data_IF_331909804423
#
_entry.id   IF_331909804423
#
_cell.length_a   1.000
_cell.length_b   1.000
_cell.length_c   1.000
_cell.angle_alpha   90.00
_cell.angle_beta   90.00
_cell.angle_gamma   90.00
#
_symmetry.space_group_name_H-M   'P 1'
#
loop_
_entity.id
_entity.type
_entity.pdbx_description
1 polymer ?
#
# COMPACT_ATOMS: atom_id res chain seq x y z
N UNK A 1 69.55 14.03 -20.14
CA UNK A 1 68.18 14.43 -20.46
C UNK A 1 67.64 12.86 -20.00
N UNK A 2 67.59 12.20 -19.92
CA UNK A 2 66.58 11.11 -19.63
C UNK A 2 65.72 10.77 -18.33
N UNK A 3 65.48 11.74 -17.48
CA UNK A 3 64.93 11.15 -16.05
C UNK A 3 63.85 12.71 -15.95
N UNK A 4 63.59 13.69 -17.17
CA UNK A 4 62.42 14.68 -16.87
C UNK A 4 61.35 13.98 -17.68
N UNK A 5 61.69 12.73 -18.64
CA UNK A 5 60.17 12.70 -18.87
C UNK A 5 59.36 11.59 -18.08
N UNK A 6 59.78 11.28 -17.54
CA UNK A 6 59.49 10.04 -16.68
C UNK A 6 58.43 10.65 -15.51
N UNK A 7 58.85 11.78 -14.98
CA UNK A 7 58.10 12.66 -13.78
C UNK A 7 56.66 13.05 -14.93
N UNK A 8 56.84 13.72 -15.80
CA UNK A 8 55.63 14.27 -16.63
C UNK A 8 54.90 13.24 -16.97
N UNK A 9 54.99 11.98 -17.06
CA UNK A 9 54.21 10.91 -17.80
C UNK A 9 53.53 10.30 -16.65
N UNK A 10 54.39 10.33 -15.46
CA UNK A 10 53.62 10.07 -14.00
C UNK A 10 52.10 10.74 -13.67
N UNK A 11 52.51 11.68 -13.70
CA UNK A 11 51.65 13.28 -12.96
C UNK A 11 50.46 13.23 -14.28
N UNK A 12 50.17 13.00 -15.05
CA UNK A 12 49.31 12.91 -16.71
C UNK A 12 48.56 11.76 -16.63
N UNK A 13 49.40 10.13 -15.67
CA UNK A 13 48.36 8.86 -15.65
C UNK A 13 47.76 9.56 -14.72
N UNK A 14 47.91 9.52 -13.26
CA UNK A 14 47.10 10.18 -11.79
C UNK A 14 46.41 10.61 -12.38
N UNK A 15 46.24 12.03 -13.06
CA UNK A 15 45.35 12.52 -13.64
C UNK A 15 44.37 12.13 -14.19
N UNK A 16 44.43 11.53 -14.93
CA UNK A 16 43.69 10.43 -15.77
C UNK A 16 42.95 9.67 -14.83
N UNK A 17 43.82 8.96 -14.17
CA UNK A 17 42.94 7.95 -13.27
C UNK A 17 41.80 8.46 -11.94
N UNK A 18 42.28 9.51 -12.13
CA UNK A 18 41.70 10.38 -10.98
C UNK A 18 40.19 10.55 -11.27
N UNK A 19 39.73 11.24 -12.99
CA UNK A 19 39.07 11.76 -13.74
C UNK A 19 38.34 10.77 -13.54
N UNK A 20 39.33 9.08 -14.29
CA UNK A 20 38.18 8.21 -14.89
C UNK A 20 37.52 7.24 -13.22
N UNK A 21 37.87 7.54 -12.55
CA UNK A 21 37.15 7.21 -10.64
C UNK A 21 36.11 7.70 -10.57
N UNK A 22 36.20 9.29 -10.86
CA UNK A 22 34.70 10.59 -10.88
C UNK A 22 34.39 9.95 -11.57
N UNK A 23 34.48 10.03 -12.98
CA UNK A 23 33.45 9.49 -14.30
C UNK A 23 32.63 8.12 -13.83
N UNK A 24 33.34 7.44 -13.13
CA UNK A 24 32.47 5.57 -13.09
C UNK A 24 31.83 6.24 -11.37
N UNK A 25 31.88 6.59 -10.71
CA UNK A 25 30.93 6.98 -9.47
C UNK A 25 29.86 7.92 -10.04
N UNK A 26 30.17 9.35 -10.94
CA UNK A 26 29.01 9.83 -11.14
C UNK A 26 27.83 8.74 -12.25
N UNK A 27 28.98 8.16 -12.84
CA UNK A 27 27.94 7.36 -14.01
C UNK A 27 27.45 6.44 -13.28
N UNK A 28 27.87 5.77 -11.80
CA UNK A 28 26.64 5.00 -10.80
C UNK A 28 25.74 5.74 -10.32
N UNK A 29 26.01 6.68 -9.78
CA UNK A 29 25.01 7.17 -9.30
C UNK A 29 23.92 8.23 -10.53
N UNK A 30 24.63 8.21 -11.53
CA UNK A 30 23.55 8.64 -12.45
C UNK A 30 22.73 7.79 -12.92
N UNK A 31 23.09 6.31 -13.00
CA UNK A 31 22.37 5.20 -13.12
C UNK A 31 21.20 4.96 -12.09
N UNK A 32 21.59 5.13 -10.61
CA UNK A 32 20.75 5.16 -9.51
C UNK A 32 19.63 6.47 -9.84
N UNK A 33 20.23 7.62 -10.18
CA UNK A 33 19.24 8.24 -10.18
C UNK A 33 18.06 8.32 -11.63
N UNK A 34 18.48 7.87 -12.74
CA UNK A 34 17.68 7.17 -13.96
C UNK A 34 17.36 5.68 -13.74
N UNK A 35 17.39 5.18 -12.61
CA UNK A 35 16.53 3.96 -12.05
C UNK A 35 15.03 4.25 -11.61
N UNK A 36 15.46 5.43 -10.57
CA UNK A 36 14.04 6.84 -10.46
C UNK A 36 13.54 7.41 -11.21
N UNK A 37 14.06 7.12 -12.60
CA UNK A 37 13.19 8.08 -13.57
C UNK A 37 12.73 7.29 -14.17
N UNK A 38 13.46 6.08 -14.82
CA UNK A 38 12.43 5.14 -15.79
C UNK A 38 11.79 4.73 -15.15
N UNK A 39 10.65 4.50 -14.04
CA UNK A 39 9.86 3.88 -14.05
C UNK A 39 10.14 2.26 -14.12
N UNK A 40 10.85 1.80 -12.94
CA UNK A 40 10.15 1.22 -12.14
C UNK A 40 8.70 1.40 -11.94
N UNK A 41 7.95 0.78 -12.62
CA UNK A 41 6.76 1.04 -13.17
C UNK A 41 6.30 -0.25 -11.35
N UNK A 42 6.25 0.12 -10.38
CA UNK A 42 5.17 -0.39 -9.33
C UNK A 42 4.05 0.12 -10.18
N UNK A 43 3.80 -0.54 -11.05
CA UNK A 43 2.59 -1.44 -10.58
C UNK A 43 2.75 -1.99 -9.22
N UNK A 44 1.90 -1.45 -8.52
CA UNK A 44 1.49 -1.61 -7.54
C UNK A 44 -0.12 -2.26 -7.49
N UNK A 45 -0.75 -3.62 -8.56
CA UNK A 45 -1.62 -3.93 -9.08
C UNK A 45 -2.65 -3.39 -7.21
N UNK A 46 -3.44 -2.66 -7.62
CA UNK A 46 -3.65 -1.70 -6.69
C UNK A 46 -4.24 -2.86 -5.34
N UNK A 47 -3.70 -2.67 -3.79
CA UNK A 47 -4.52 -2.65 -2.87
C UNK A 47 -2.99 -2.31 -1.48
N UNK A 48 -2.66 -1.53 -1.67
CA UNK A 48 -1.73 -0.95 -0.76
C UNK A 48 -2.92 -0.25 0.14
N UNK A 49 -3.63 -0.75 1.11
CA UNK A 49 -4.38 0.45 2.08
C UNK A 49 -5.59 -1.00 1.91
N UNK A 50 -6.57 -1.12 3.10
CA UNK A 50 -7.21 -1.93 3.57
C UNK A 50 -8.80 -1.93 2.80
N UNK A 51 -8.38 -1.17 1.63
CA UNK A 51 -9.79 -0.27 0.58
C UNK A 51 -9.76 -1.47 -0.58
N UNK A 52 -10.82 -2.14 -0.02
CA UNK A 52 -11.35 -2.76 -1.89
C UNK A 52 -11.41 -2.30 -2.81
N UNK A 53 -11.55 -1.03 -2.85
CA UNK A 53 -11.94 -0.27 -3.58
C UNK A 53 -11.44 1.22 -3.60
N UNK A 54 -10.60 1.43 -4.65
CA UNK A 54 -9.66 2.78 -4.11
C UNK A 54 -10.61 4.52 -4.03
N UNK A 55 -10.52 4.73 -3.06
CA UNK A 55 -11.79 5.77 -2.11
C UNK A 55 -11.10 7.46 -3.46
N UNK A 56 -11.67 8.29 -2.68
CA UNK A 56 -11.23 9.87 -3.04
C UNK A 56 -9.72 9.90 -2.81
N UNK A 57 -9.24 9.68 -1.45
CA UNK A 57 -7.71 10.14 -0.70
C UNK A 57 -6.67 8.90 -1.42
N UNK A 58 -7.77 7.67 -1.58
CA UNK A 58 -6.53 6.70 -2.44
C UNK A 58 -5.72 7.08 -3.69
N UNK A 59 -6.72 7.79 -4.73
CA UNK A 59 -6.88 8.81 -5.72
C UNK A 59 -5.72 10.00 -6.03
N UNK A 60 -6.65 10.65 -4.97
CA UNK A 60 -5.58 11.95 -4.57
C UNK A 60 -4.02 11.67 -4.64
N UNK A 61 -3.68 10.72 -3.51
CA UNK A 61 -2.35 10.12 -3.30
C UNK A 61 -1.74 9.77 -4.53
N UNK A 62 -2.26 8.76 -5.33
CA UNK A 62 -1.71 8.37 -6.35
C UNK A 62 -1.58 9.35 -7.56
N UNK A 63 -2.18 10.19 -7.34
CA UNK A 63 -2.08 11.21 -8.57
C UNK A 63 -0.84 12.15 -8.12
N UNK A 64 -0.90 12.60 -6.63
CA UNK A 64 0.24 13.32 -6.17
C UNK A 64 1.38 12.50 -6.28
N UNK A 65 1.66 11.65 -6.16
CA UNK A 65 2.91 9.98 -6.28
C UNK A 65 3.04 10.67 -7.91
N UNK A 66 2.13 9.91 -8.51
CA UNK A 66 2.59 10.36 -10.29
C UNK A 66 3.10 11.60 -10.76
N UNK A 67 2.41 12.54 -10.36
CA UNK A 67 2.88 13.63 -10.70
C UNK A 67 4.06 14.62 -9.69
N UNK A 68 4.32 14.22 -8.76
CA UNK A 68 5.30 14.75 -7.70
C UNK A 68 5.32 16.12 -6.71
N UNK A 69 3.78 15.99 -6.64
CA UNK A 69 2.69 17.16 -6.47
C UNK A 69 2.16 17.09 -4.96
N UNK A 70 2.85 16.12 -4.00
CA UNK A 70 2.68 15.89 -2.73
C UNK A 70 3.50 16.96 -1.90
N UNK A 71 2.59 17.31 -1.17
CA UNK A 71 2.68 18.45 -0.12
C UNK A 71 2.06 17.91 1.48
N UNK A 72 2.98 18.02 2.30
CA UNK A 72 2.48 18.08 3.57
C UNK A 72 1.40 18.69 3.79
N UNK A 73 0.44 18.51 4.42
CA UNK A 73 -0.80 19.25 5.01
C UNK A 73 -0.85 19.45 6.49
N UNK A 74 -1.74 20.95 6.59
CA UNK A 74 -1.71 21.52 7.51
C UNK A 74 -2.77 21.30 8.08
N UNK A 75 -4.09 20.60 7.48
CA UNK A 75 -5.34 20.87 7.65
C UNK A 75 -5.97 19.82 6.47
N UNK A 76 -6.57 18.52 6.98
CA UNK A 76 -7.27 17.85 6.13
C UNK A 76 -8.54 18.67 5.32
N UNK A 77 -9.12 19.95 5.61
CA UNK A 77 -9.44 20.94 4.77
C UNK A 77 -8.99 21.43 3.32
N UNK A 78 -7.99 21.29 3.50
CA UNK A 78 -6.77 22.12 1.77
C UNK A 78 -7.47 20.47 0.73
N UNK A 79 -7.91 18.98 1.17
CA UNK A 79 -7.70 18.40 0.61
C UNK A 79 -9.45 17.68 0.58
N UNK A 80 -10.31 18.73 0.85
CA UNK A 80 -11.57 18.84 0.76
C UNK A 80 -12.19 17.98 1.93
N UNK A 81 -11.34 17.55 3.37
CA UNK A 81 -11.52 17.03 4.52
C UNK A 81 -12.08 15.24 4.52
N UNK A 82 -12.29 14.47 5.31
CA UNK A 82 -13.24 13.33 5.70
C UNK A 82 -13.46 12.85 4.44
N UNK A 83 -13.83 11.70 4.25
CA UNK A 83 -14.77 11.00 3.34
C UNK A 83 -15.94 11.15 3.79
N UNK A 84 -16.98 11.71 3.46
CA UNK A 84 -18.56 11.40 3.81
C UNK A 84 -19.00 10.05 3.88
N UNK A 85 -18.97 9.11 4.92
CA UNK A 85 -19.27 7.16 4.90
C UNK A 85 -20.20 7.87 5.45
N UNK A 86 -21.09 6.45 3.91
CA UNK A 86 -22.78 6.30 3.62
C UNK A 86 -22.74 5.10 4.44
N UNK A 87 -23.42 5.22 5.20
CA UNK A 87 -23.84 3.89 6.30
C UNK A 87 -25.43 3.43 5.93
N UNK A 88 -25.66 2.29 5.34
CA UNK A 88 -26.96 1.41 5.70
C UNK A 88 -27.42 1.39 6.87
N UNK A 89 -28.44 1.05 6.97
CA UNK A 89 -29.21 0.66 8.44
C UNK A 89 -28.92 -0.45 8.66
N UNK A 90 -28.69 -0.92 9.80
CA UNK A 90 -27.88 -1.45 10.41
C UNK A 90 -28.62 -3.11 10.50
N UNK A 91 -28.39 -4.38 9.84
CA UNK A 91 -29.53 -5.21 10.49
C UNK A 91 -30.09 -5.55 11.63
N UNK A 92 -31.10 -6.46 11.48
CA UNK A 92 -31.86 -6.66 13.37
C UNK A 92 -30.73 -7.58 13.24
N UNK A 93 -30.05 -7.08 14.68
CA UNK A 93 -29.33 -8.49 15.76
C UNK A 93 -30.07 -8.01 17.29
N UNK A 94 -31.39 -9.09 17.42
CA UNK A 94 -31.64 -9.45 18.38
C UNK A 94 -31.22 -9.74 20.00
N UNK A 95 -30.28 -10.45 19.64
CA UNK A 95 -29.08 -10.99 20.70
C UNK A 95 -27.73 -10.14 21.47
N UNK A 96 -27.56 -8.90 19.97
CA UNK A 96 -26.78 -8.34 20.40
C UNK A 96 -25.20 -8.53 19.92
N UNK A 97 -25.26 -9.45 19.88
CA UNK A 97 -23.39 -10.40 19.49
C UNK A 97 -23.20 -9.99 18.19
N UNK A 98 -23.37 -9.19 17.25
CA UNK A 98 -22.50 -9.43 16.32
C UNK A 98 -22.85 -9.39 14.95
N UNK A 99 -23.99 -10.72 15.20
CA UNK A 99 -24.43 -11.45 14.11
C UNK A 99 -26.02 -10.70 13.60
N UNK A 100 -26.10 -10.72 12.13
CA UNK A 100 -27.59 -10.60 11.98
C UNK A 100 -28.78 -11.82 11.77
N UNK A 101 -29.37 -11.96 12.42
CA UNK A 101 -30.70 -12.71 12.74
C UNK A 101 -31.07 -13.33 11.15
N UNK A 102 -30.87 -12.73 10.22
CA UNK A 102 -31.27 -13.13 9.40
C UNK A 102 -30.01 -14.02 8.78
N UNK A 103 -28.45 -13.95 9.00
CA UNK A 103 -27.56 -14.98 8.38
C UNK A 103 -27.82 -15.61 9.61
N UNK A 104 -27.57 -15.57 10.44
CA UNK A 104 -27.91 -16.36 11.91
C UNK A 104 -29.23 -17.90 11.46
N UNK A 105 -30.03 -17.92 11.18
CA UNK A 105 -30.92 -18.68 10.35
C UNK A 105 -31.22 -19.11 9.66
N UNK A 106 -30.11 -18.54 8.73
CA UNK A 106 -29.73 -18.66 7.24
C UNK A 106 -28.34 -20.21 7.88
N UNK A 107 -27.57 -19.93 8.69
CA UNK A 107 -26.39 -20.86 9.19
C UNK A 107 -27.04 -21.90 10.08
N UNK A 108 -28.01 -21.98 10.56
CA UNK A 108 -29.26 -22.90 11.61
C UNK A 108 -28.48 -22.77 12.81
N UNK A 109 -28.11 -20.79 13.26
CA UNK A 109 -27.72 -20.68 14.55
C UNK A 109 -28.95 -20.20 15.20
N UNK A 110 -28.76 -19.61 16.75
CA UNK A 110 -30.05 -19.14 17.37
C UNK A 110 -29.86 -18.00 17.44
N UNK A 111 -30.83 -16.80 16.94
CA UNK A 111 -30.81 -15.57 16.78
C UNK A 111 -31.45 -14.97 18.37
N UNK A 112 -31.12 -15.56 19.41
CA UNK A 112 -31.51 -15.21 20.97
C UNK A 112 -30.32 -15.96 21.88
N UNK A 113 -29.29 -16.72 21.01
CA UNK A 113 -28.10 -17.08 21.93
C UNK A 113 -26.65 -16.08 21.39
N UNK A 114 -26.28 -15.10 22.12
CA UNK A 114 -24.71 -14.34 22.45
C UNK A 114 -24.13 -14.87 22.22
N UNK A 115 -23.94 -16.16 22.46
CA UNK A 115 -22.66 -17.12 23.07
C UNK A 115 -22.24 -17.81 21.50
N UNK A 116 -23.13 -18.27 20.77
CA UNK A 116 -23.15 -19.31 19.61
C UNK A 116 -22.17 -18.64 18.40
N UNK A 117 -21.90 -17.42 18.17
CA UNK A 117 -21.31 -16.46 17.88
C UNK A 117 -19.30 -17.09 18.02
N UNK A 118 -19.14 -17.74 18.96
CA UNK A 118 -18.05 -17.93 19.16
C UNK A 118 -18.01 -19.52 19.17
N UNK A 119 -18.70 -20.11 18.71
CA UNK A 119 -19.08 -21.71 18.04
C UNK A 119 -18.43 -21.61 16.94
N UNK A 120 -18.15 -22.94 16.39
CA UNK A 120 -17.54 -23.31 15.13
C UNK A 120 -18.01 -24.00 14.30
N UNK A 121 -19.16 -23.72 13.55
CA UNK A 121 -20.49 -24.82 13.16
C UNK A 121 -19.95 -25.39 12.07
N UNK A 122 -18.95 -25.42 11.36
CA UNK A 122 -18.28 -25.94 10.06
C UNK A 122 -17.11 -26.50 10.58
N UNK A 123 -16.56 -26.60 11.75
CA UNK A 123 -15.15 -27.49 12.38
C UNK A 123 -14.36 -27.18 11.46
N UNK A 124 -13.56 -26.01 10.77
CA UNK A 124 -12.45 -25.65 9.98
C UNK A 124 -11.72 -24.90 10.73
N UNK A 125 -12.12 -24.38 12.28
CA UNK A 125 -11.36 -23.50 12.87
C UNK A 125 -11.68 -22.33 13.12
N UNK A 126 -12.73 -21.48 12.38
CA UNK A 126 -13.39 -20.10 12.42
C UNK A 126 -14.63 -20.01 13.22
N UNK A 127 -14.63 -19.35 13.99
CA UNK A 127 -15.70 -18.94 15.00
C UNK A 127 -17.07 -18.31 13.89
N UNK A 128 -18.64 -17.93 14.02
CA UNK A 128 -19.47 -18.37 13.72
C UNK A 128 -19.70 -16.68 13.41
N UNK A 129 -19.14 -15.95 14.26
CA UNK A 129 -18.49 -14.44 13.92
C UNK A 129 -17.59 -14.04 13.01
N UNK A 130 -16.82 -14.24 12.63
CA UNK A 130 -14.93 -14.43 11.75
C UNK A 130 -15.98 -15.09 10.26
N UNK A 131 -16.87 -15.90 10.69
CA UNK A 131 -17.45 -16.30 9.20
C UNK A 131 -18.65 -14.97 8.68
N UNK A 132 -19.38 -14.39 9.95
CA UNK A 132 -20.48 -13.75 9.48
C UNK A 132 -19.31 -12.50 9.04
N UNK A 133 -18.29 -11.80 9.51
CA UNK A 133 -17.65 -10.80 8.96
C UNK A 133 -16.88 -11.08 7.69
N UNK A 134 -16.69 -12.10 7.12
CA UNK A 134 -16.08 -12.99 5.89
C UNK A 134 -16.97 -12.74 4.85
N UNK A 135 -18.42 -12.72 5.25
CA UNK A 135 -19.46 -12.91 4.22
C UNK A 135 -20.00 -11.86 4.08
N UNK A 136 -19.90 -10.47 4.82
CA UNK A 136 -20.19 -9.37 4.53
C UNK A 136 -18.91 -8.32 3.43
N UNK A 137 -17.80 -8.81 3.40
CA UNK A 137 -17.34 -8.68 2.67
C UNK A 137 -17.52 -8.95 1.57
N UNK A 138 -17.21 -7.61 0.33
CA UNK A 138 -17.65 -7.90 -1.29
C UNK A 138 -16.32 -8.75 -1.94
N UNK A 139 -16.56 -9.79 -2.36
CA UNK A 139 -15.64 -10.57 -3.50
C UNK A 139 -15.49 -10.00 -4.48
N UNK A 140 -14.22 -9.90 -4.53
CA UNK A 140 -13.91 -8.95 -6.41
C UNK A 140 -14.16 -10.02 -7.25
N UNK A 141 -15.02 -9.54 -7.99
CA UNK A 141 -15.53 -10.23 -9.56
C UNK A 141 -14.07 -10.14 -10.22
N UNK A 142 -13.44 -10.81 -10.71
CA UNK A 142 -12.13 -10.35 -11.86
C UNK A 142 -12.88 -10.00 -12.98
#
# INVERSE_FOLDING_TARGET
>A
MKHSTRILIAILAVGQVMTFVSAQEALAQRKQINRFRDGQTLAFPGAEGASLVRDAVDKRLMNDIKNRTGKLLDSQDEVGGWPKLKSKPAPKDADRDGMADAWETANNLDPKNPNDRNGDAHKDGYTNLEEYLNSLCPQLKE
#
